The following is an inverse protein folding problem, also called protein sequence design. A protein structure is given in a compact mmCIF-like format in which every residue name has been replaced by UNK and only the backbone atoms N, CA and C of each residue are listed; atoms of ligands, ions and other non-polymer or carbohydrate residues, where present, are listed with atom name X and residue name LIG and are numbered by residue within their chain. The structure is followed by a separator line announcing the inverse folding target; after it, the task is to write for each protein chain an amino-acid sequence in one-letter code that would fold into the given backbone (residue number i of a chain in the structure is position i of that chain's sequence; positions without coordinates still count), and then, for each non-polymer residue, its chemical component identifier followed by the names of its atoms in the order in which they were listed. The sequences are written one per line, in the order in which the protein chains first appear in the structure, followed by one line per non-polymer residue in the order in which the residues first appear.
data_IF_492061115540
#
_entry.id   IF_492061115540
#
_cell.length_a   1.000
_cell.length_b   1.000
_cell.length_c   1.000
_cell.angle_alpha   90.00
_cell.angle_beta   90.00
_cell.angle_gamma   90.00
#
_symmetry.space_group_name_H-M   'P 1'
#
loop_
_entity.id
_entity.type
_entity.pdbx_description
1 polymer ?
2 non-polymer ?
3 non-polymer ?
4 water ?
#
# COMPACT_ATOMS: atom_id res chain seq x y z
N UNK A 1 6.75 12.01 27.21
CA UNK A 1 6.65 10.81 26.34
C UNK A 1 5.84 11.26 25.13
N UNK A 2 6.62 11.90 24.25
CA UNK A 2 6.04 12.44 23.01
C UNK A 2 6.63 11.73 21.83
N UNK A 3 5.88 11.82 20.75
CA UNK A 3 6.21 11.08 19.49
C UNK A 3 6.10 12.01 18.30
N UNK A 4 7.15 12.72 18.03
CA UNK A 4 7.24 13.71 16.96
C UNK A 4 7.85 13.20 15.70
N UNK A 5 7.14 13.33 14.59
CA UNK A 5 7.67 12.88 13.32
C UNK A 5 8.72 13.90 12.82
N UNK A 6 9.68 13.43 12.11
CA UNK A 6 10.69 14.27 11.46
C UNK A 6 10.76 13.70 10.02
N UNK A 7 11.20 14.53 9.10
CA UNK A 7 11.37 14.07 7.70
C UNK A 7 12.10 12.77 7.60
N UNK A 8 12.94 12.40 8.53
CA UNK A 8 13.72 11.14 8.55
C UNK A 8 12.84 9.92 8.71
N UNK A 9 11.60 10.08 9.21
CA UNK A 9 10.63 8.98 9.38
C UNK A 9 10.00 8.59 8.07
N UNK A 10 10.21 9.34 7.02
CA UNK A 10 9.69 9.02 5.69
C UNK A 10 8.18 8.95 5.56
N UNK A 11 7.47 9.80 6.25
CA UNK A 11 6.01 9.85 6.18
C UNK A 11 5.53 10.66 5.01
N UNK A 12 4.67 10.08 4.15
CA UNK A 12 4.17 10.78 2.98
C UNK A 12 2.63 10.69 2.92
N UNK A 13 2.05 11.62 2.22
CA UNK A 13 0.60 11.73 2.03
C UNK A 13 0.19 12.08 0.63
N UNK A 14 -0.93 11.55 0.12
CA UNK A 14 -1.35 11.97 -1.25
C UNK A 14 -1.99 13.33 -1.17
N UNK A 15 -1.92 14.13 -2.25
CA UNK A 15 -2.61 15.44 -2.25
C UNK A 15 -4.13 15.23 -2.04
N UNK A 16 -4.60 14.12 -2.55
CA UNK A 16 -6.02 13.71 -2.51
C UNK A 16 -6.47 13.29 -1.15
N UNK A 17 -5.67 13.15 -0.16
CA UNK A 17 -6.02 12.68 1.19
C UNK A 17 -6.46 13.84 2.00
N UNK A 18 -5.56 14.73 2.43
CA UNK A 18 -5.95 15.95 3.15
C UNK A 18 -6.78 16.84 2.26
N UNK A 19 -6.68 16.71 0.93
CA UNK A 19 -7.42 17.45 -0.05
C UNK A 19 -8.80 16.89 -0.32
N UNK A 20 -9.26 15.81 0.27
CA UNK A 20 -10.62 15.26 0.04
C UNK A 20 -11.67 16.25 0.62
N UNK A 21 -12.52 16.65 -0.29
CA UNK A 21 -13.63 17.61 -0.01
C UNK A 21 -14.79 16.98 0.72
N UNK A 22 -14.89 15.70 0.82
CA UNK A 22 -15.95 15.05 1.55
C UNK A 22 -17.19 14.66 0.78
N UNK A 23 -17.12 14.57 -0.51
CA UNK A 23 -18.23 14.16 -1.39
C UNK A 23 -18.30 12.64 -1.29
N UNK A 24 -19.44 12.08 -0.94
CA UNK A 24 -19.58 10.58 -0.82
C UNK A 24 -20.74 10.22 -1.72
N UNK A 25 -21.10 8.96 -1.87
CA UNK A 25 -22.20 8.55 -2.75
C UNK A 25 -23.53 9.22 -2.38
N UNK A 26 -23.65 9.60 -1.12
CA UNK A 26 -24.87 10.22 -0.63
C UNK A 26 -24.76 11.65 -0.24
N UNK A 27 -23.69 12.38 -0.48
CA UNK A 27 -23.60 13.76 -0.06
C UNK A 27 -22.60 14.65 -0.71
N UNK A 28 -22.91 15.93 -0.64
CA UNK A 28 -22.11 17.01 -1.20
C UNK A 28 -20.86 17.24 -0.33
N UNK A 29 -19.95 17.97 -0.99
CA UNK A 29 -18.69 18.32 -0.30
C UNK A 29 -19.01 19.15 0.93
N UNK A 30 -18.19 18.94 1.97
CA UNK A 30 -18.30 19.68 3.25
C UNK A 30 -17.10 20.60 3.43
N UNK A 31 -16.13 20.51 2.54
CA UNK A 31 -14.96 21.40 2.69
C UNK A 31 -14.57 21.95 1.32
N UNK A 32 -14.02 23.15 1.32
CA UNK A 32 -13.57 23.82 0.08
C UNK A 32 -12.29 23.13 -0.40
N UNK A 33 -12.03 23.28 -1.67
CA UNK A 33 -10.83 22.68 -2.28
C UNK A 33 -9.57 23.33 -1.70
N UNK A 34 -8.53 22.53 -1.60
CA UNK A 34 -7.25 23.03 -1.06
C UNK A 34 -6.29 23.21 -2.25
N UNK A 35 -5.54 24.29 -2.18
CA UNK A 35 -4.51 24.51 -3.24
C UNK A 35 -3.35 23.56 -2.84
N UNK A 36 -2.86 22.76 -3.78
CA UNK A 36 -1.75 21.86 -3.53
C UNK A 36 -0.59 22.53 -2.79
N UNK A 37 -0.36 23.81 -3.08
CA UNK A 37 0.75 24.53 -2.41
C UNK A 37 0.50 24.65 -0.91
N UNK A 38 -0.73 24.86 -0.54
CA UNK A 38 -1.10 24.98 0.87
C UNK A 38 -0.92 23.64 1.55
N UNK A 39 -1.32 22.54 0.90
CA UNK A 39 -1.13 21.21 1.53
C UNK A 39 0.34 20.90 1.72
N UNK A 40 1.18 21.23 0.75
CA UNK A 40 2.64 20.98 0.89
C UNK A 40 3.18 21.72 2.13
N UNK A 41 2.85 22.99 2.27
CA UNK A 41 3.28 23.80 3.40
C UNK A 41 2.77 23.25 4.71
N UNK A 42 1.48 22.91 4.80
CA UNK A 42 0.92 22.38 6.09
C UNK A 42 1.51 21.05 6.43
N UNK A 43 1.68 20.17 5.44
CA UNK A 43 2.28 18.86 5.77
C UNK A 43 3.71 19.02 6.22
N UNK A 44 4.46 19.92 5.64
CA UNK A 44 5.90 20.14 6.02
C UNK A 44 5.94 20.56 7.47
N UNK A 45 5.05 21.42 7.91
CA UNK A 45 4.94 21.86 9.28
C UNK A 45 4.61 20.74 10.23
N UNK A 46 3.91 19.69 9.82
CA UNK A 46 3.56 18.59 10.74
C UNK A 46 4.68 17.58 10.80
N UNK A 47 5.68 17.68 9.95
CA UNK A 47 6.79 16.76 9.96
C UNK A 47 6.79 15.72 8.88
N UNK A 48 5.99 15.89 7.85
CA UNK A 48 5.97 14.87 6.77
C UNK A 48 7.27 14.99 5.93
N UNK A 49 7.56 13.93 5.23
CA UNK A 49 8.77 13.91 4.36
C UNK A 49 8.38 14.26 2.95
N UNK A 50 7.12 14.01 2.52
CA UNK A 50 6.81 14.34 1.10
C UNK A 50 5.36 14.12 0.73
N UNK A 51 5.04 14.32 -0.53
CA UNK A 51 3.66 14.16 -1.00
C UNK A 51 3.66 13.35 -2.30
N UNK A 52 2.49 12.86 -2.67
CA UNK A 52 2.31 12.08 -3.93
C UNK A 52 1.12 12.66 -4.63
N UNK A 53 0.91 12.31 -5.87
CA UNK A 53 -0.20 12.90 -6.62
C UNK A 53 -0.63 12.02 -7.76
N UNK A 54 -1.88 12.28 -8.17
CA UNK A 54 -2.40 11.69 -9.43
C UNK A 54 -2.21 12.95 -10.35
N UNK A 55 -2.03 12.69 -11.63
CA UNK A 55 -1.90 13.82 -12.60
C UNK A 55 -3.01 14.84 -12.42
N UNK A 56 -4.23 14.39 -12.29
CA UNK A 56 -5.40 15.26 -12.16
C UNK A 56 -5.50 16.03 -10.85
N UNK A 57 -4.73 15.66 -9.85
CA UNK A 57 -4.77 16.39 -8.58
C UNK A 57 -3.91 17.67 -8.77
N UNK A 58 -2.86 17.56 -9.55
CA UNK A 58 -1.97 18.69 -9.76
C UNK A 58 -2.35 19.59 -10.91
N UNK A 59 -2.73 19.01 -12.04
CA UNK A 59 -3.10 19.79 -13.25
C UNK A 59 -4.55 19.41 -13.59
N UNK A 60 -5.47 20.34 -13.43
CA UNK A 60 -6.87 20.09 -13.71
C UNK A 60 -7.03 19.52 -15.11
N UNK A 61 -7.84 18.51 -15.21
CA UNK A 61 -8.16 17.82 -16.46
C UNK A 61 -8.49 18.86 -17.52
N UNK A 62 -7.89 18.68 -18.69
CA UNK A 62 -8.17 19.60 -19.79
C UNK A 62 -7.33 20.83 -19.93
N UNK A 63 -6.42 21.08 -19.02
CA UNK A 63 -5.51 22.21 -19.00
C UNK A 63 -4.68 22.28 -20.26
N UNK A 64 -4.48 23.48 -20.76
CA UNK A 64 -3.62 23.59 -21.99
C UNK A 64 -2.17 23.50 -21.51
N UNK A 65 -1.22 23.28 -22.38
CA UNK A 65 0.18 23.19 -22.02
C UNK A 65 0.68 24.39 -21.24
N UNK A 66 0.06 25.51 -21.42
CA UNK A 66 0.41 26.78 -20.76
C UNK A 66 0.01 26.71 -19.31
N UNK A 67 -1.23 26.30 -19.05
CA UNK A 67 -1.67 26.20 -17.64
C UNK A 67 -0.91 25.08 -16.93
N UNK A 68 -0.62 24.02 -17.62
CA UNK A 68 0.11 22.85 -17.09
C UNK A 68 1.42 23.36 -16.48
N UNK A 69 2.24 23.99 -17.30
CA UNK A 69 3.55 24.48 -16.87
C UNK A 69 3.42 25.37 -15.67
N UNK A 70 2.39 26.14 -15.61
CA UNK A 70 2.14 27.06 -14.50
C UNK A 70 1.83 26.33 -13.19
N UNK A 71 1.03 25.29 -13.32
CA UNK A 71 0.65 24.46 -12.14
C UNK A 71 1.91 23.78 -11.64
N UNK A 72 2.73 23.29 -12.54
CA UNK A 72 3.99 22.62 -12.15
C UNK A 72 4.95 23.63 -11.50
N UNK A 73 5.20 24.76 -12.14
CA UNK A 73 6.12 25.75 -11.52
C UNK A 73 5.74 26.10 -10.13
N UNK A 74 4.47 26.40 -9.88
CA UNK A 74 4.02 26.73 -8.51
C UNK A 74 4.27 25.62 -7.53
N UNK A 75 4.01 24.41 -7.92
CA UNK A 75 4.19 23.22 -7.01
C UNK A 75 5.66 23.05 -6.65
N UNK A 76 6.48 23.14 -7.68
CA UNK A 76 7.95 23.02 -7.63
C UNK A 76 8.50 24.04 -6.69
N UNK A 77 8.00 25.26 -6.70
CA UNK A 77 8.48 26.32 -5.78
C UNK A 77 8.09 25.92 -4.37
N UNK A 78 6.89 25.34 -4.16
CA UNK A 78 6.51 24.95 -2.76
C UNK A 78 7.41 23.83 -2.27
N UNK A 79 7.83 22.91 -3.12
CA UNK A 79 8.71 21.81 -2.71
C UNK A 79 10.09 22.40 -2.32
N UNK A 80 10.53 23.38 -3.11
CA UNK A 80 11.84 24.03 -2.84
C UNK A 80 11.81 24.79 -1.52
N UNK A 81 10.73 25.43 -1.21
CA UNK A 81 10.55 26.24 0.01
C UNK A 81 10.50 25.40 1.28
N UNK A 82 10.01 24.19 1.17
CA UNK A 82 9.88 23.32 2.35
C UNK A 82 10.78 22.17 2.44
N UNK A 83 11.47 21.79 1.35
CA UNK A 83 12.34 20.61 1.43
C UNK A 83 11.50 19.30 1.28
N UNK A 84 10.26 19.34 0.83
CA UNK A 84 9.41 18.14 0.67
C UNK A 84 9.81 17.42 -0.62
N UNK A 85 9.72 16.12 -0.65
CA UNK A 85 10.05 15.33 -1.85
C UNK A 85 8.75 14.75 -2.43
N UNK A 86 8.88 14.13 -3.58
CA UNK A 86 7.78 13.47 -4.28
C UNK A 86 8.27 12.08 -4.63
N UNK A 87 8.11 11.12 -3.74
CA UNK A 87 8.62 9.77 -4.01
C UNK A 87 7.78 8.90 -4.92
N UNK A 88 6.52 9.20 -5.11
CA UNK A 88 5.60 8.37 -5.92
C UNK A 88 4.61 9.30 -6.63
N UNK A 89 4.20 8.77 -7.80
CA UNK A 89 3.16 9.48 -8.59
C UNK A 89 2.27 8.34 -9.18
N UNK A 90 1.11 8.80 -9.62
CA UNK A 90 0.12 7.82 -10.24
C UNK A 90 -0.77 8.60 -11.18
N UNK A 91 -1.58 7.90 -11.93
CA UNK A 91 -2.52 8.44 -12.89
C UNK A 91 -3.98 8.30 -12.44
N UNK A 92 -4.80 9.30 -12.77
CA UNK A 92 -6.23 9.16 -12.46
C UNK A 92 -6.84 8.47 -13.73
N UNK A 93 -7.17 7.21 -13.66
CA UNK A 93 -7.84 6.51 -14.81
C UNK A 93 -9.23 6.01 -14.26
N UNK A 94 -9.86 6.85 -13.43
CA UNK A 94 -11.12 6.45 -12.82
C UNK A 94 -12.16 7.52 -12.71
N UNK A 95 -11.88 8.80 -12.62
CA UNK A 95 -12.92 9.84 -12.48
C UNK A 95 -13.69 10.24 -13.69
N UNK A 96 -12.99 10.56 -14.77
CA UNK A 96 -13.69 10.99 -16.00
C UNK A 96 -14.59 9.89 -16.52
N UNK A 97 -15.79 10.28 -16.94
CA UNK A 97 -16.75 9.30 -17.49
C UNK A 97 -16.22 8.38 -18.56
N UNK A 98 -15.22 8.78 -19.32
CA UNK A 98 -14.61 7.99 -20.40
C UNK A 98 -14.09 6.69 -19.84
N UNK A 99 -13.72 6.72 -18.53
CA UNK A 99 -13.19 5.53 -17.88
C UNK A 99 -14.24 4.66 -17.24
N UNK A 100 -15.52 4.92 -17.53
CA UNK A 100 -16.58 4.12 -16.89
C UNK A 100 -16.44 2.61 -17.00
N UNK A 101 -15.83 2.03 -18.00
CA UNK A 101 -15.63 0.62 -18.18
C UNK A 101 -14.17 0.23 -18.01
N UNK A 102 -13.37 1.13 -17.49
CA UNK A 102 -11.94 0.90 -17.23
C UNK A 102 -11.02 1.78 -18.04
N UNK A 103 -9.73 1.57 -17.80
CA UNK A 103 -8.68 2.31 -18.55
C UNK A 103 -8.00 1.30 -19.47
N UNK A 104 -7.11 0.52 -18.90
CA UNK A 104 -6.34 -0.48 -19.61
C UNK A 104 -7.18 -1.65 -20.09
N UNK A 105 -8.30 -1.94 -19.46
CA UNK A 105 -9.16 -3.07 -19.87
C UNK A 105 -10.55 -2.61 -20.33
N UNK A 106 -10.73 -1.37 -20.72
CA UNK A 106 -12.04 -0.95 -21.21
C UNK A 106 -12.33 -1.82 -22.46
N UNK A 107 -13.62 -2.10 -22.72
CA UNK A 107 -13.96 -2.87 -23.89
C UNK A 107 -13.60 -2.03 -25.16
N UNK A 108 -13.81 -0.73 -25.13
CA UNK A 108 -13.50 0.11 -26.29
C UNK A 108 -11.99 0.24 -26.49
N UNK A 109 -11.51 -0.19 -27.65
CA UNK A 109 -10.04 -0.09 -27.89
C UNK A 109 -9.54 1.33 -27.86
N UNK A 110 -10.29 2.29 -28.35
CA UNK A 110 -9.89 3.68 -28.39
C UNK A 110 -9.61 4.22 -27.01
N UNK A 111 -10.41 3.82 -26.07
CA UNK A 111 -10.23 4.30 -24.63
C UNK A 111 -8.93 3.70 -24.06
N UNK A 112 -8.66 2.45 -24.37
CA UNK A 112 -7.44 1.77 -23.88
C UNK A 112 -6.22 2.51 -24.42
N UNK A 113 -6.21 2.93 -25.66
CA UNK A 113 -5.04 3.69 -26.21
C UNK A 113 -4.89 5.01 -25.52
N UNK A 114 -6.03 5.70 -25.31
CA UNK A 114 -6.06 6.98 -24.61
C UNK A 114 -5.51 6.81 -23.19
N UNK A 115 -5.91 5.74 -22.46
CA UNK A 115 -5.44 5.50 -21.12
C UNK A 115 -3.92 5.39 -21.05
N UNK A 116 -3.34 4.71 -22.03
CA UNK A 116 -1.85 4.54 -22.06
C UNK A 116 -1.18 5.87 -22.30
N UNK A 117 -1.73 6.69 -23.20
CA UNK A 117 -1.16 7.99 -23.50
C UNK A 117 -1.18 8.91 -22.30
N UNK A 118 -2.30 8.87 -21.60
CA UNK A 118 -2.47 9.75 -20.39
C UNK A 118 -1.47 9.30 -19.35
N UNK A 119 -1.21 8.04 -19.18
CA UNK A 119 -0.28 7.48 -18.23
C UNK A 119 1.17 7.89 -18.59
N UNK A 120 1.51 7.69 -19.86
CA UNK A 120 2.91 8.00 -20.30
C UNK A 120 3.26 9.44 -20.07
N UNK A 121 2.33 10.32 -20.32
CA UNK A 121 2.52 11.77 -20.12
C UNK A 121 2.86 12.07 -18.65
N UNK A 122 2.20 11.36 -17.72
CA UNK A 122 2.43 11.50 -16.29
C UNK A 122 3.72 10.84 -15.83
N UNK A 123 4.17 9.76 -16.42
CA UNK A 123 5.46 9.11 -16.02
C UNK A 123 6.58 10.15 -16.27
N UNK A 124 6.54 10.84 -17.42
CA UNK A 124 7.55 11.87 -17.72
C UNK A 124 7.56 12.90 -16.60
N UNK A 125 6.36 13.36 -16.20
CA UNK A 125 6.27 14.35 -15.12
C UNK A 125 6.79 13.79 -13.82
N UNK A 126 6.41 12.60 -13.48
CA UNK A 126 6.87 11.98 -12.25
C UNK A 126 8.42 11.93 -12.18
N UNK A 127 9.06 11.51 -13.23
CA UNK A 127 10.53 11.43 -13.30
C UNK A 127 11.13 12.83 -13.12
N UNK A 128 10.56 13.79 -13.76
CA UNK A 128 11.03 15.19 -13.64
C UNK A 128 11.02 15.64 -12.20
N UNK A 129 9.97 15.29 -11.44
CA UNK A 129 9.86 15.68 -10.02
C UNK A 129 10.58 14.75 -9.09
N UNK A 130 11.24 13.75 -9.59
CA UNK A 130 12.00 12.81 -8.84
C UNK A 130 11.36 11.61 -8.24
N UNK A 131 10.17 11.22 -8.73
CA UNK A 131 9.54 10.00 -8.13
C UNK A 131 10.32 8.76 -8.45
N UNK A 132 10.41 7.81 -7.55
CA UNK A 132 11.11 6.54 -7.75
C UNK A 132 10.13 5.39 -8.06
N UNK A 133 8.84 5.59 -7.68
CA UNK A 133 7.78 4.61 -7.86
C UNK A 133 6.60 5.19 -8.57
N UNK A 134 6.02 4.40 -9.46
CA UNK A 134 4.81 4.91 -10.19
C UNK A 134 3.71 3.89 -9.84
N UNK A 135 2.64 4.33 -9.17
CA UNK A 135 1.60 3.33 -8.78
C UNK A 135 0.51 3.22 -9.83
N UNK A 136 -0.11 2.06 -9.85
CA UNK A 136 -1.22 1.82 -10.75
C UNK A 136 -2.35 1.19 -9.98
N UNK A 137 -3.45 1.95 -9.84
CA UNK A 137 -4.63 1.35 -9.13
C UNK A 137 -5.71 1.21 -10.26
N UNK A 138 -6.02 0.01 -10.67
CA UNK A 138 -7.05 -0.05 -11.77
C UNK A 138 -8.45 -0.11 -11.11
N UNK A 139 -8.87 0.99 -10.57
CA UNK A 139 -10.21 1.01 -9.91
C UNK A 139 -11.40 0.76 -10.82
N UNK A 140 -11.33 1.08 -12.11
CA UNK A 140 -12.44 0.84 -13.01
C UNK A 140 -12.24 -0.45 -13.78
N UNK A 141 -11.21 -1.24 -13.54
CA UNK A 141 -11.06 -2.50 -14.31
C UNK A 141 -11.85 -3.58 -13.63
N UNK A 142 -12.95 -4.06 -14.26
CA UNK A 142 -13.72 -5.14 -13.58
C UNK A 142 -15.12 -5.09 -14.16
N UNK A 143 -16.14 -5.48 -13.34
CA UNK A 143 -17.51 -5.48 -13.92
C UNK A 143 -18.52 -5.68 -12.80
N UNK A 144 -19.77 -5.44 -13.25
CA UNK A 144 -20.89 -5.61 -12.31
C UNK A 144 -21.62 -6.87 -12.78
N UNK A 145 -21.40 -7.37 -13.98
CA UNK A 145 -22.11 -8.58 -14.45
C UNK A 145 -21.15 -9.51 -15.18
N UNK A 146 -21.47 -10.78 -15.21
CA UNK A 146 -20.68 -11.80 -15.81
C UNK A 146 -20.36 -11.72 -17.28
N UNK A 147 -21.26 -11.35 -18.16
CA UNK A 147 -21.04 -11.29 -19.55
C UNK A 147 -20.36 -10.10 -20.10
N UNK A 148 -20.26 -9.03 -19.33
CA UNK A 148 -19.67 -7.78 -19.68
C UNK A 148 -18.16 -7.83 -19.87
N UNK A 149 -17.48 -8.78 -19.26
CA UNK A 149 -16.01 -8.81 -19.40
C UNK A 149 -15.51 -10.20 -19.51
N UNK A 150 -14.75 -10.53 -20.54
CA UNK A 150 -14.20 -11.92 -20.59
C UNK A 150 -12.89 -11.68 -19.80
N UNK A 151 -12.68 -12.30 -18.65
CA UNK A 151 -11.46 -12.01 -17.87
C UNK A 151 -10.17 -12.43 -18.52
N UNK A 152 -10.14 -13.55 -19.23
CA UNK A 152 -8.86 -13.93 -19.92
C UNK A 152 -8.54 -12.84 -20.90
N UNK A 153 -9.45 -12.33 -21.72
CA UNK A 153 -9.16 -11.26 -22.65
C UNK A 153 -8.73 -10.02 -21.89
N UNK A 154 -9.40 -9.74 -20.77
CA UNK A 154 -9.07 -8.56 -19.95
C UNK A 154 -7.62 -8.70 -19.44
N UNK A 155 -7.18 -9.85 -18.97
CA UNK A 155 -5.78 -9.98 -18.48
C UNK A 155 -4.78 -9.84 -19.63
N UNK A 156 -5.18 -10.30 -20.81
CA UNK A 156 -4.27 -10.10 -21.98
C UNK A 156 -4.08 -8.60 -22.16
N UNK A 157 -5.22 -7.86 -22.06
CA UNK A 157 -5.14 -6.40 -22.27
C UNK A 157 -4.36 -5.71 -21.16
N UNK A 158 -4.50 -6.26 -19.94
CA UNK A 158 -3.78 -5.64 -18.80
C UNK A 158 -2.30 -5.97 -18.98
N UNK A 159 -2.01 -7.17 -19.39
CA UNK A 159 -0.55 -7.50 -19.60
C UNK A 159 0.04 -6.59 -20.69
N UNK A 160 -0.73 -6.48 -21.79
CA UNK A 160 -0.25 -5.63 -22.90
C UNK A 160 0.08 -4.24 -22.49
N UNK A 161 -0.75 -3.57 -21.71
CA UNK A 161 -0.56 -2.22 -21.22
C UNK A 161 0.66 -2.15 -20.31
N UNK A 162 0.80 -3.05 -19.36
CA UNK A 162 1.99 -2.95 -18.47
C UNK A 162 3.26 -3.26 -19.23
N UNK A 163 3.20 -4.19 -20.19
CA UNK A 163 4.42 -4.49 -20.98
C UNK A 163 4.76 -3.23 -21.80
N UNK A 164 3.83 -2.50 -22.37
CA UNK A 164 4.15 -1.28 -23.14
C UNK A 164 4.72 -0.22 -22.19
N UNK A 165 4.25 -0.11 -20.97
CA UNK A 165 4.80 0.89 -20.05
C UNK A 165 6.22 0.55 -19.67
N UNK A 166 6.53 -0.72 -19.58
CA UNK A 166 7.86 -1.24 -19.24
C UNK A 166 8.78 -0.96 -20.43
N UNK A 167 8.24 -1.08 -21.61
CA UNK A 167 9.05 -0.79 -22.84
C UNK A 167 9.37 0.68 -22.86
N UNK A 168 8.43 1.53 -22.55
CA UNK A 168 8.62 2.97 -22.54
C UNK A 168 9.69 3.35 -21.54
N UNK A 169 9.58 2.91 -20.30
CA UNK A 169 10.58 3.27 -19.26
C UNK A 169 11.99 2.86 -19.62
N UNK A 170 12.14 1.65 -20.14
CA UNK A 170 13.48 1.15 -20.52
C UNK A 170 13.99 1.92 -21.73
N UNK A 171 13.13 2.23 -22.67
CA UNK A 171 13.52 3.00 -23.86
C UNK A 171 14.02 4.37 -23.49
N UNK A 172 13.44 5.02 -22.50
CA UNK A 172 13.83 6.34 -22.03
C UNK A 172 14.97 6.27 -21.01
N UNK A 173 15.33 5.10 -20.57
CA UNK A 173 16.43 5.03 -19.55
C UNK A 173 16.01 5.59 -18.21
N UNK A 174 14.72 5.52 -17.86
CA UNK A 174 14.28 6.05 -16.55
C UNK A 174 14.51 5.07 -15.41
N UNK A 175 14.75 5.60 -14.23
CA UNK A 175 14.95 4.78 -13.01
C UNK A 175 13.62 4.93 -12.22
N UNK A 176 12.65 4.20 -12.63
CA UNK A 176 11.32 4.27 -12.00
C UNK A 176 10.80 2.85 -12.08
N UNK A 177 10.13 2.40 -11.04
CA UNK A 177 9.56 1.04 -11.03
C UNK A 177 8.05 1.22 -10.83
N UNK A 178 7.33 0.17 -11.23
CA UNK A 178 5.84 0.24 -11.09
C UNK A 178 5.35 -0.54 -9.89
N UNK A 179 4.27 -0.07 -9.29
CA UNK A 179 3.73 -0.82 -8.11
C UNK A 179 2.23 -0.95 -8.38
N UNK A 180 1.72 -2.16 -8.50
CA UNK A 180 0.28 -2.37 -8.75
C UNK A 180 -0.41 -2.43 -7.37
N UNK A 181 -1.52 -1.70 -7.34
CA UNK A 181 -2.29 -1.69 -6.05
C UNK A 181 -3.61 -2.42 -6.25
N UNK A 182 -3.80 -3.48 -5.49
CA UNK A 182 -5.01 -4.30 -5.56
C UNK A 182 -6.16 -3.71 -4.72
N UNK A 183 -7.38 -4.06 -5.09
CA UNK A 183 -8.60 -3.63 -4.33
C UNK A 183 -9.61 -4.66 -4.81
N UNK A 184 -10.40 -5.31 -3.92
CA UNK A 184 -11.32 -6.34 -4.35
C UNK A 184 -12.58 -5.88 -5.01
N UNK A 185 -13.06 -4.71 -4.66
CA UNK A 185 -14.31 -4.14 -5.24
C UNK A 185 -14.32 -2.65 -4.89
N UNK A 186 -15.25 -1.94 -5.47
CA UNK A 186 -15.54 -0.54 -5.27
C UNK A 186 -14.51 0.34 -5.91
N UNK A 187 -14.87 1.07 -6.97
CA UNK A 187 -16.15 1.22 -7.54
C UNK A 187 -16.80 0.22 -8.39
N UNK A 188 -16.12 -0.76 -8.93
CA UNK A 188 -16.75 -1.81 -9.73
C UNK A 188 -17.20 -2.91 -8.76
N UNK A 189 -18.16 -3.68 -9.19
CA UNK A 189 -18.74 -4.81 -8.45
C UNK A 189 -17.65 -5.79 -8.02
N UNK A 190 -16.74 -6.04 -8.95
CA UNK A 190 -15.58 -6.92 -8.62
C UNK A 190 -14.43 -6.24 -9.46
N UNK A 191 -13.28 -6.09 -8.83
CA UNK A 191 -12.13 -5.46 -9.55
C UNK A 191 -11.13 -6.58 -9.88
N UNK A 192 -10.44 -6.45 -11.04
CA UNK A 192 -9.43 -7.44 -11.50
C UNK A 192 -8.21 -7.26 -10.63
N UNK A 193 -7.50 -8.36 -10.36
CA UNK A 193 -6.36 -8.42 -9.45
C UNK A 193 -6.85 -7.93 -8.09
N UNK A 194 -7.78 -8.67 -7.48
CA UNK A 194 -8.39 -8.22 -6.24
C UNK A 194 -7.61 -8.19 -4.96
N UNK A 195 -6.51 -8.95 -4.84
CA UNK A 195 -5.71 -8.97 -3.63
C UNK A 195 -4.20 -8.94 -3.97
N UNK A 196 -3.36 -8.81 -2.94
CA UNK A 196 -1.90 -8.85 -3.16
C UNK A 196 -1.53 -10.14 -3.89
N UNK A 197 -2.12 -11.28 -3.52
CA UNK A 197 -1.76 -12.53 -4.18
C UNK A 197 -2.03 -12.46 -5.67
N UNK A 198 -3.21 -12.01 -6.11
CA UNK A 198 -3.57 -11.90 -7.51
C UNK A 198 -2.60 -11.00 -8.23
N UNK A 199 -2.23 -9.89 -7.64
CA UNK A 199 -1.29 -8.94 -8.27
C UNK A 199 0.09 -9.59 -8.35
N UNK A 200 0.60 -10.29 -7.30
CA UNK A 200 1.94 -10.89 -7.41
C UNK A 200 2.01 -11.92 -8.51
N UNK A 201 0.96 -12.74 -8.67
CA UNK A 201 0.89 -13.80 -9.67
C UNK A 201 0.89 -13.23 -11.07
N UNK A 202 0.17 -12.15 -11.25
CA UNK A 202 0.07 -11.47 -12.56
C UNK A 202 1.47 -10.92 -13.00
N UNK A 203 2.17 -10.32 -12.06
CA UNK A 203 3.49 -9.76 -12.36
C UNK A 203 4.41 -10.83 -12.94
N UNK A 204 4.32 -12.04 -12.52
CA UNK A 204 5.18 -13.15 -13.01
C UNK A 204 4.95 -13.46 -14.47
N UNK A 205 3.91 -12.99 -15.11
CA UNK A 205 3.64 -13.19 -16.52
C UNK A 205 4.01 -11.97 -17.34
N UNK A 206 4.60 -10.91 -16.73
CA UNK A 206 4.96 -9.74 -17.53
C UNK A 206 6.30 -10.01 -18.22
N UNK A 207 6.60 -9.32 -19.28
CA UNK A 207 7.86 -9.49 -20.01
C UNK A 207 9.04 -9.13 -19.14
N UNK A 208 8.98 -8.09 -18.32
CA UNK A 208 10.16 -7.77 -17.46
C UNK A 208 9.63 -7.67 -16.01
N UNK A 209 9.45 -8.80 -15.39
CA UNK A 209 8.89 -8.84 -14.01
C UNK A 209 9.63 -8.01 -12.99
N UNK A 210 10.91 -7.80 -13.24
CA UNK A 210 11.73 -7.04 -12.23
C UNK A 210 11.34 -5.61 -12.15
N UNK A 211 10.60 -5.03 -13.10
CA UNK A 211 10.18 -3.64 -13.01
C UNK A 211 8.89 -3.43 -12.20
N UNK A 212 8.28 -4.54 -11.76
CA UNK A 212 7.01 -4.38 -11.07
C UNK A 212 6.89 -5.05 -9.72
N UNK A 213 6.25 -4.31 -8.83
CA UNK A 213 6.01 -4.80 -7.44
C UNK A 213 4.57 -4.43 -7.05
N UNK A 214 4.30 -4.49 -5.79
CA UNK A 214 2.93 -4.16 -5.32
C UNK A 214 2.92 -2.97 -4.38
N UNK A 215 1.78 -2.33 -4.34
CA UNK A 215 1.50 -1.22 -3.40
C UNK A 215 0.22 -1.67 -2.63
N UNK A 216 0.36 -2.55 -1.65
CA UNK A 216 -0.83 -3.02 -0.92
C UNK A 216 -1.37 -1.89 -0.03
N UNK A 217 -2.70 -1.98 0.22
CA UNK A 217 -3.30 -0.97 1.14
C UNK A 217 -3.94 -1.68 2.32
N UNK A 218 -3.73 -1.25 3.54
CA UNK A 218 -4.30 -1.94 4.69
C UNK A 218 -5.79 -2.27 4.49
N UNK A 219 -6.56 -1.19 4.31
CA UNK A 219 -8.03 -1.35 4.18
C UNK A 219 -8.47 -2.21 3.03
N UNK A 220 -7.77 -2.24 1.89
CA UNK A 220 -8.22 -3.13 0.75
C UNK A 220 -8.12 -4.60 1.04
N UNK A 221 -7.05 -5.13 1.65
CA UNK A 221 -7.04 -6.56 1.91
C UNK A 221 -8.08 -6.90 2.99
N UNK A 222 -8.30 -5.93 3.87
CA UNK A 222 -9.31 -6.15 4.97
C UNK A 222 -10.74 -6.16 4.41
N UNK A 223 -11.03 -5.61 3.27
CA UNK A 223 -12.29 -5.57 2.53
C UNK A 223 -12.63 -6.98 2.04
N UNK A 224 -11.63 -7.88 2.04
CA UNK A 224 -11.78 -9.27 1.64
C UNK A 224 -11.63 -10.13 2.92
N UNK A 225 -11.55 -9.56 4.11
CA UNK A 225 -11.39 -10.24 5.39
C UNK A 225 -10.02 -10.92 5.51
N UNK A 226 -9.02 -10.49 4.77
CA UNK A 226 -7.69 -11.12 4.82
C UNK A 226 -6.77 -10.52 5.89
N UNK A 227 -5.72 -11.26 6.23
CA UNK A 227 -4.76 -10.74 7.25
C UNK A 227 -3.75 -9.92 6.54
N UNK A 228 -3.75 -8.60 6.72
CA UNK A 228 -2.81 -7.62 6.12
C UNK A 228 -1.37 -7.95 6.36
N UNK A 229 -0.87 -8.06 7.60
CA UNK A 229 0.50 -8.44 7.87
C UNK A 229 0.86 -9.77 7.17
N UNK A 230 -0.02 -10.80 7.06
CA UNK A 230 0.40 -12.03 6.32
C UNK A 230 0.61 -11.76 4.82
N UNK A 231 -0.23 -10.91 4.21
CA UNK A 231 -0.11 -10.52 2.77
C UNK A 231 1.19 -9.77 2.53
N UNK A 232 1.52 -8.85 3.45
CA UNK A 232 2.77 -8.08 3.39
C UNK A 232 3.96 -9.04 3.55
N UNK A 233 3.93 -10.02 4.44
CA UNK A 233 5.06 -10.95 4.59
C UNK A 233 5.21 -11.71 3.26
N UNK A 234 4.12 -12.07 2.57
CA UNK A 234 4.24 -12.75 1.29
C UNK A 234 4.85 -11.83 0.26
N UNK A 235 4.51 -10.56 0.27
CA UNK A 235 5.07 -9.60 -0.69
C UNK A 235 6.56 -9.43 -0.34
N UNK A 236 6.95 -9.33 0.92
CA UNK A 236 8.38 -9.22 1.27
C UNK A 236 9.11 -10.51 0.86
N UNK A 237 8.57 -11.66 1.10
CA UNK A 237 9.15 -12.96 0.75
C UNK A 237 9.47 -12.99 -0.72
N UNK A 238 8.59 -12.41 -1.55
CA UNK A 238 8.81 -12.40 -2.99
C UNK A 238 9.72 -11.29 -3.43
N UNK A 239 10.15 -10.40 -2.58
CA UNK A 239 10.98 -9.24 -2.94
C UNK A 239 10.19 -8.20 -3.67
N UNK A 240 8.86 -8.12 -3.46
CA UNK A 240 8.05 -7.18 -4.19
C UNK A 240 7.37 -6.07 -3.46
N UNK A 241 7.71 -5.77 -2.23
CA UNK A 241 7.12 -4.68 -1.46
C UNK A 241 7.77 -3.37 -1.89
N UNK A 242 7.21 -2.77 -2.94
CA UNK A 242 7.79 -1.53 -3.45
C UNK A 242 7.26 -0.29 -2.75
N UNK A 243 6.06 -0.37 -2.26
CA UNK A 243 5.49 0.88 -1.62
C UNK A 243 4.34 0.31 -0.76
N UNK A 244 3.75 1.16 0.06
CA UNK A 244 2.66 0.64 0.93
C UNK A 244 1.71 1.83 1.19
N UNK A 245 0.43 1.47 1.35
CA UNK A 245 -0.61 2.48 1.65
C UNK A 245 -1.15 2.20 3.07
N UNK A 246 -0.97 3.14 3.96
CA UNK A 246 -1.38 2.93 5.34
C UNK A 246 -2.65 3.64 5.67
N UNK A 247 -3.54 2.90 6.35
CA UNK A 247 -4.86 3.58 6.74
C UNK A 247 -5.55 2.57 7.69
N UNK A 248 -6.83 2.77 7.95
CA UNK A 248 -7.59 1.87 8.84
C UNK A 248 -8.95 1.60 8.16
N UNK A 249 -9.47 0.45 8.56
CA UNK A 249 -10.75 -0.03 8.00
C UNK A 249 -11.44 -0.87 9.05
N UNK A 250 -12.77 -0.70 9.19
CA UNK A 250 -13.41 -1.56 10.18
C UNK A 250 -14.09 -2.74 9.47
N UNK A 251 -13.38 -3.76 9.04
CA UNK A 251 -14.06 -4.90 8.41
C UNK A 251 -14.47 -4.86 6.99
N UNK A 252 -15.34 -5.81 6.63
CA UNK A 252 -15.82 -5.98 5.23
C UNK A 252 -17.00 -5.07 5.06
N UNK A 253 -16.75 -3.99 4.38
CA UNK A 253 -17.81 -2.92 4.16
C UNK A 253 -17.20 -2.03 3.09
N UNK A 254 -17.73 -0.89 2.78
CA UNK A 254 -17.20 0.08 1.85
C UNK A 254 -15.78 0.46 2.34
N UNK A 255 -15.00 1.00 1.42
CA UNK A 255 -13.58 1.41 1.73
C UNK A 255 -13.60 2.69 2.56
N UNK A 256 -13.32 2.60 3.85
CA UNK A 256 -13.37 3.74 4.76
C UNK A 256 -12.21 4.65 4.71
N UNK A 257 -10.99 4.16 4.56
CA UNK A 257 -9.81 5.05 4.52
C UNK A 257 -9.70 5.86 5.84
N UNK A 258 -9.84 5.24 6.98
CA UNK A 258 -9.70 6.01 8.25
C UNK A 258 -8.18 6.22 8.44
N UNK A 259 -7.90 7.15 9.36
CA UNK A 259 -6.46 7.40 9.66
C UNK A 259 -5.83 6.10 10.14
N UNK A 260 -4.50 6.01 9.89
CA UNK A 260 -3.74 4.84 10.33
C UNK A 260 -3.82 4.72 11.88
N UNK A 261 -4.04 3.50 12.35
CA UNK A 261 -4.18 3.14 13.76
C UNK A 261 -5.66 2.94 14.07
N UNK A 262 -6.53 3.61 13.34
CA UNK A 262 -7.98 3.41 13.51
C UNK A 262 -8.26 2.07 12.80
N UNK A 263 -9.45 1.51 13.02
CA UNK A 263 -9.74 0.22 12.37
C UNK A 263 -9.25 -0.89 13.28
N UNK A 264 -8.51 -1.80 12.70
CA UNK A 264 -7.95 -2.96 13.40
C UNK A 264 -6.63 -2.58 14.03
N UNK A 265 -6.66 -2.16 15.26
CA UNK A 265 -5.41 -1.77 15.94
C UNK A 265 -4.41 -2.90 16.13
N UNK A 266 -4.83 -4.11 16.50
CA UNK A 266 -3.83 -5.18 16.65
C UNK A 266 -3.13 -5.45 15.31
N UNK A 267 -3.82 -5.41 14.21
CA UNK A 267 -3.23 -5.64 12.87
C UNK A 267 -2.22 -4.56 12.58
N UNK A 268 -2.49 -3.35 13.02
CA UNK A 268 -1.59 -2.20 12.82
C UNK A 268 -0.31 -2.48 13.58
N UNK A 269 -0.41 -3.04 14.78
CA UNK A 269 0.78 -3.34 15.61
C UNK A 269 1.63 -4.39 14.90
N UNK A 270 0.97 -5.48 14.44
CA UNK A 270 1.76 -6.55 13.79
C UNK A 270 2.34 -6.10 12.47
N UNK A 271 1.70 -5.15 11.83
CA UNK A 271 2.20 -4.64 10.54
C UNK A 271 3.46 -3.82 10.81
N UNK A 272 3.38 -2.94 11.78
CA UNK A 272 4.58 -2.11 12.12
C UNK A 272 5.73 -3.03 12.56
N UNK A 273 5.47 -4.06 13.34
CA UNK A 273 6.46 -5.01 13.81
C UNK A 273 7.19 -5.61 12.60
N UNK A 274 6.38 -6.05 11.62
CA UNK A 274 6.92 -6.62 10.40
C UNK A 274 7.64 -5.58 9.56
N UNK A 275 7.16 -4.43 9.28
CA UNK A 275 7.91 -3.49 8.45
C UNK A 275 9.29 -3.14 9.03
N UNK A 276 9.27 -2.92 10.33
CA UNK A 276 10.52 -2.53 11.04
C UNK A 276 11.44 -3.73 11.15
N UNK A 277 10.96 -4.90 11.46
CA UNK A 277 11.90 -6.03 11.56
C UNK A 277 12.44 -6.47 10.25
N UNK A 278 11.72 -6.37 9.13
CA UNK A 278 12.19 -6.77 7.79
C UNK A 278 13.02 -5.68 7.17
N UNK A 279 13.08 -4.53 7.77
CA UNK A 279 13.86 -3.41 7.26
C UNK A 279 13.29 -2.74 6.06
N UNK A 280 11.97 -2.58 5.98
CA UNK A 280 11.36 -1.90 4.83
C UNK A 280 11.91 -0.48 4.82
N UNK A 281 12.41 -0.07 3.64
CA UNK A 281 12.99 1.32 3.61
C UNK A 281 12.28 2.25 2.69
N UNK A 282 11.08 1.91 2.21
CA UNK A 282 10.37 2.83 1.32
C UNK A 282 9.56 3.81 2.17
N UNK A 283 8.82 4.67 1.48
CA UNK A 283 7.99 5.65 2.19
C UNK A 283 6.85 4.95 2.97
N UNK A 284 6.47 5.64 4.03
CA UNK A 284 5.36 5.20 4.91
C UNK A 284 4.23 6.17 4.43
N UNK A 285 3.50 5.70 3.42
CA UNK A 285 2.49 6.55 2.82
C UNK A 285 1.09 6.38 3.37
N UNK A 286 0.43 7.48 3.64
CA UNK A 286 -0.95 7.41 4.19
C UNK A 286 -1.93 7.72 3.07
N UNK A 287 -2.82 6.75 2.80
CA UNK A 287 -3.85 6.97 1.77
C UNK A 287 -5.13 6.93 2.68
N UNK A 288 -5.52 8.10 3.14
CA UNK A 288 -6.71 8.12 4.08
C UNK A 288 -7.60 9.28 3.78
N UNK A 289 -8.75 9.38 4.35
CA UNK A 289 -9.67 10.50 4.14
C UNK A 289 -10.15 11.02 5.50
N UNK A 290 -9.83 12.28 5.79
CA UNK A 290 -10.32 12.85 7.09
C UNK A 290 -11.85 12.83 6.92
N UNK A 291 -12.58 12.28 7.86
CA UNK A 291 -14.04 12.19 7.78
C UNK A 291 -14.67 13.52 7.41
N UNK A 292 -15.79 13.41 6.62
CA UNK A 292 -16.47 14.64 6.16
C UNK A 292 -17.09 15.47 7.28
N UNK A 293 -17.12 14.91 8.48
CA UNK A 293 -17.66 15.64 9.66
C UNK A 293 -16.65 16.73 10.09
N UNK A 294 -15.43 16.65 9.55
CA UNK A 294 -14.40 17.58 9.98
C UNK A 294 -14.19 18.86 9.24
N UNK A 295 -13.71 19.89 9.96
CA UNK A 295 -13.36 21.17 9.25
C UNK A 295 -11.86 21.09 8.99
N UNK A 296 -11.14 22.10 8.57
CA UNK A 296 -9.71 22.11 8.30
C UNK A 296 -8.90 21.77 9.53
N UNK A 297 -9.28 22.23 10.70
CA UNK A 297 -8.54 21.87 11.93
C UNK A 297 -8.52 20.35 12.11
N UNK A 298 -9.64 19.69 11.87
CA UNK A 298 -9.83 18.24 11.97
C UNK A 298 -9.01 17.53 10.89
N UNK A 299 -8.90 18.09 9.73
CA UNK A 299 -8.04 17.47 8.67
C UNK A 299 -6.62 17.33 9.15
N UNK A 300 -6.07 18.42 9.64
CA UNK A 300 -4.68 18.46 10.15
C UNK A 300 -4.50 17.58 11.37
N UNK A 301 -5.49 17.49 12.25
CA UNK A 301 -5.38 16.62 13.44
C UNK A 301 -5.37 15.16 13.03
N UNK A 302 -6.22 14.84 12.03
CA UNK A 302 -6.29 13.45 11.49
C UNK A 302 -4.96 13.07 10.86
N UNK A 303 -4.36 13.93 10.02
CA UNK A 303 -3.07 13.62 9.38
C UNK A 303 -2.03 13.50 10.45
N UNK A 304 -2.02 14.41 11.47
CA UNK A 304 -0.98 14.26 12.53
C UNK A 304 -1.21 12.93 13.23
N UNK A 305 -2.44 12.49 13.47
CA UNK A 305 -2.67 11.19 14.17
C UNK A 305 -2.09 9.99 13.47
N UNK A 306 -2.10 10.04 12.14
CA UNK A 306 -1.56 9.00 11.29
C UNK A 306 -0.08 8.72 11.69
N UNK A 307 0.64 9.83 11.75
CA UNK A 307 2.12 9.72 12.06
C UNK A 307 2.35 9.32 13.48
N UNK A 308 1.58 9.91 14.38
CA UNK A 308 1.70 9.61 15.81
C UNK A 308 1.46 8.14 16.07
N UNK A 309 0.40 7.61 15.43
CA UNK A 309 0.04 6.20 15.68
C UNK A 309 1.16 5.29 15.20
N UNK A 310 1.73 5.56 14.04
CA UNK A 310 2.85 4.73 13.59
C UNK A 310 3.98 4.79 14.61
N UNK A 311 4.32 5.99 15.10
CA UNK A 311 5.46 6.12 16.08
C UNK A 311 5.23 5.38 17.36
N UNK A 312 4.00 5.42 17.89
CA UNK A 312 3.71 4.69 19.15
C UNK A 312 3.83 3.17 18.89
N UNK A 313 3.23 2.69 17.82
CA UNK A 313 3.29 1.23 17.51
C UNK A 313 4.74 0.81 17.31
N UNK A 314 5.52 1.66 16.71
CA UNK A 314 6.96 1.34 16.46
C UNK A 314 7.67 1.13 17.79
N UNK A 315 7.36 2.02 18.72
CA UNK A 315 8.00 1.88 20.08
C UNK A 315 7.56 0.63 20.77
N UNK A 316 6.25 0.30 20.80
CA UNK A 316 5.73 -0.92 21.46
C UNK A 316 6.24 -2.18 20.83
N UNK A 317 6.36 -2.27 19.49
CA UNK A 317 6.84 -3.52 18.82
C UNK A 317 8.33 -3.75 19.12
N UNK A 318 9.08 -2.68 19.20
CA UNK A 318 10.55 -2.68 19.51
C UNK A 318 10.69 -3.11 20.95
N UNK A 319 9.91 -2.60 21.88
CA UNK A 319 10.00 -3.05 23.29
C UNK A 319 9.62 -4.54 23.35
N UNK A 320 8.61 -5.00 22.61
CA UNK A 320 8.16 -6.38 22.57
C UNK A 320 9.32 -7.31 22.12
N UNK A 321 9.96 -6.99 21.00
CA UNK A 321 11.05 -7.82 20.47
C UNK A 321 12.32 -7.82 21.34
N UNK A 322 12.53 -6.72 22.01
CA UNK A 322 13.66 -6.52 22.91
C UNK A 322 13.49 -7.12 24.27
N UNK A 323 12.31 -7.48 24.71
CA UNK A 323 12.10 -8.04 26.08
C UNK A 323 12.61 -9.45 26.20
N UNK A 324 13.48 -9.74 27.16
CA UNK A 324 14.05 -11.08 27.35
C UNK A 324 12.98 -12.10 27.62
N UNK A 325 11.90 -11.69 28.28
CA UNK A 325 10.81 -12.61 28.61
C UNK A 325 10.07 -13.02 27.34
N UNK A 326 10.04 -12.11 26.37
CA UNK A 326 9.39 -12.40 25.06
C UNK A 326 10.32 -13.37 24.29
N UNK A 327 11.60 -13.07 24.31
CA UNK A 327 12.60 -13.92 23.61
C UNK A 327 12.50 -15.32 24.17
N UNK A 328 12.35 -15.53 25.44
CA UNK A 328 12.20 -16.89 26.00
C UNK A 328 10.87 -17.48 25.55
N UNK A 329 9.83 -16.66 25.48
CA UNK A 329 8.48 -17.17 25.04
C UNK A 329 8.54 -17.63 23.59
N UNK A 330 9.25 -16.89 22.76
CA UNK A 330 9.38 -17.27 21.32
C UNK A 330 10.08 -18.62 21.22
N UNK A 331 11.07 -18.85 22.13
CA UNK A 331 11.76 -20.16 22.11
C UNK A 331 10.83 -21.25 22.59
N UNK A 332 10.02 -20.88 23.60
CA UNK A 332 9.06 -21.84 24.18
C UNK A 332 8.02 -22.25 23.11
N UNK A 333 7.70 -21.40 22.20
CA UNK A 333 6.72 -21.66 21.13
C UNK A 333 7.37 -22.19 19.88
N UNK A 334 8.69 -22.38 19.94
CA UNK A 334 9.46 -22.91 18.82
C UNK A 334 9.58 -22.05 17.60
N UNK A 335 9.58 -20.73 17.74
CA UNK A 335 9.80 -19.83 16.60
C UNK A 335 11.19 -20.05 15.99
N UNK A 336 12.12 -20.45 16.83
CA UNK A 336 13.50 -20.74 16.44
C UNK A 336 13.56 -21.94 15.49
N UNK A 337 12.75 -22.97 15.79
CA UNK A 337 12.66 -24.17 15.02
C UNK A 337 11.97 -23.97 13.66
N UNK A 338 11.05 -23.00 13.63
CA UNK A 338 10.37 -22.73 12.34
C UNK A 338 11.37 -22.17 11.35
N UNK A 339 12.38 -21.45 11.84
CA UNK A 339 13.42 -20.82 11.02
C UNK A 339 14.47 -21.82 10.56
N UNK A 340 14.48 -23.05 11.02
CA UNK A 340 15.52 -24.02 10.55
C UNK A 340 14.94 -24.88 9.46
N UNK A 341 15.75 -25.29 8.49
CA UNK A 341 15.28 -26.13 7.40
C UNK A 341 14.72 -27.42 7.92
N UNK A 342 13.65 -27.94 7.34
CA UNK A 342 13.07 -29.22 7.79
C UNK A 342 13.99 -30.42 7.39
N UNK A 343 14.63 -30.22 6.21
CA UNK A 343 15.46 -31.32 5.72
C UNK A 343 16.66 -30.91 4.95
N UNK A 344 17.58 -30.24 5.64
CA UNK A 344 18.84 -29.80 4.99
C UNK A 344 19.63 -31.08 4.67
N UNK A 345 19.37 -32.16 5.33
CA UNK A 345 20.02 -33.45 5.10
C UNK A 345 19.64 -34.01 3.74
N UNK A 346 18.60 -33.51 3.12
CA UNK A 346 18.17 -33.98 1.79
C UNK A 346 17.14 -35.04 1.83
N UNK A 347 16.54 -35.26 0.64
CA UNK A 347 15.49 -36.26 0.45
C UNK A 347 15.86 -37.66 0.84
N UNK A 348 16.99 -38.16 0.30
CA UNK A 348 17.34 -39.56 0.65
C UNK A 348 17.50 -39.76 2.12
N UNK A 349 18.14 -38.82 2.81
CA UNK A 349 18.32 -38.88 4.29
C UNK A 349 16.96 -38.88 5.00
N UNK A 350 16.05 -38.02 4.55
CA UNK A 350 14.69 -38.03 5.14
C UNK A 350 14.03 -39.38 4.93
N UNK A 351 14.12 -39.94 3.72
CA UNK A 351 13.49 -41.24 3.45
C UNK A 351 14.08 -42.37 4.30
N UNK A 352 15.34 -42.32 4.64
CA UNK A 352 15.96 -43.39 5.44
C UNK A 352 15.88 -43.15 6.94
N UNK A 353 15.48 -41.98 7.35
CA UNK A 353 15.35 -41.62 8.74
C UNK A 353 14.12 -42.20 9.43
N UNK A 354 14.36 -43.24 10.21
CA UNK A 354 13.23 -43.85 10.91
C UNK A 354 12.67 -42.95 11.99
N UNK A 355 13.42 -41.93 12.40
CA UNK A 355 12.88 -41.07 13.47
C UNK A 355 11.83 -40.15 12.93
N UNK A 356 11.75 -40.02 11.62
CA UNK A 356 10.74 -39.18 10.97
C UNK A 356 9.47 -39.99 10.72
N UNK A 357 9.39 -41.30 10.87
CA UNK A 357 8.16 -42.02 10.59
C UNK A 357 7.91 -43.25 11.39
N UNK A 358 8.65 -44.28 11.02
CA UNK A 358 8.57 -45.61 11.60
C UNK A 358 8.66 -45.51 13.09
N UNK A 359 9.57 -44.72 13.62
CA UNK A 359 9.71 -44.63 15.09
C UNK A 359 9.30 -43.28 15.62
N UNK A 360 8.59 -42.51 14.84
CA UNK A 360 8.17 -41.17 15.32
C UNK A 360 7.07 -41.36 16.35
N UNK A 361 7.21 -40.73 17.51
CA UNK A 361 6.18 -40.89 18.56
C UNK A 361 5.19 -39.75 18.39
N UNK A 362 4.15 -40.01 17.64
CA UNK A 362 3.12 -39.03 17.32
C UNK A 362 2.42 -38.54 18.58
N UNK A 363 2.09 -39.43 19.51
CA UNK A 363 1.42 -39.04 20.73
C UNK A 363 2.24 -38.10 21.63
N UNK A 364 3.53 -38.30 21.71
CA UNK A 364 4.36 -37.41 22.54
C UNK A 364 4.43 -36.06 21.88
N UNK A 365 4.60 -36.05 20.58
CA UNK A 365 4.67 -34.77 19.82
C UNK A 365 3.34 -34.04 19.95
N UNK A 366 2.22 -34.73 19.78
CA UNK A 366 0.92 -34.12 19.87
C UNK A 366 0.64 -33.50 21.24
N UNK A 367 1.18 -34.07 22.30
CA UNK A 367 0.89 -33.58 23.64
C UNK A 367 1.61 -32.31 23.97
N UNK A 368 2.56 -31.94 23.15
CA UNK A 368 3.34 -30.72 23.43
C UNK A 368 2.51 -29.50 23.13
N UNK A 369 2.33 -28.72 24.16
CA UNK A 369 1.57 -27.46 23.98
C UNK A 369 2.34 -26.43 23.26
N UNK A 370 1.73 -25.55 22.49
CA UNK A 370 2.42 -24.52 21.71
C UNK A 370 2.75 -23.27 22.51
N UNK A 371 2.09 -23.05 23.64
CA UNK A 371 2.28 -21.88 24.47
C UNK A 371 2.04 -20.61 23.73
N UNK A 372 1.17 -20.60 22.69
CA UNK A 372 0.86 -19.38 21.95
C UNK A 372 0.06 -18.32 22.72
N UNK A 373 -0.78 -18.71 23.64
CA UNK A 373 -1.61 -17.73 24.39
C UNK A 373 -0.73 -16.96 25.36
N UNK A 374 0.23 -17.57 25.99
CA UNK A 374 1.13 -16.78 26.91
C UNK A 374 1.87 -15.73 26.05
N UNK A 375 2.37 -16.20 24.90
CA UNK A 375 3.05 -15.29 23.98
C UNK A 375 2.14 -14.16 23.54
N UNK A 376 0.88 -14.49 23.16
CA UNK A 376 -0.01 -13.41 22.70
C UNK A 376 -0.35 -12.42 23.81
N UNK A 377 -0.43 -12.93 25.04
CA UNK A 377 -0.74 -11.96 26.15
C UNK A 377 0.45 -11.05 26.37
N UNK A 378 1.69 -11.51 26.20
CA UNK A 378 2.85 -10.63 26.36
C UNK A 378 2.80 -9.54 25.33
N UNK A 379 2.36 -9.95 24.10
CA UNK A 379 2.25 -8.95 23.01
C UNK A 379 1.18 -7.90 23.32
N UNK A 380 0.07 -8.36 23.92
CA UNK A 380 -1.03 -7.44 24.31
C UNK A 380 -0.51 -6.53 25.41
N UNK A 381 0.16 -7.08 26.41
CA UNK A 381 0.70 -6.25 27.53
C UNK A 381 1.60 -5.16 26.98
N UNK A 382 2.46 -5.60 26.04
CA UNK A 382 3.38 -4.59 25.40
C UNK A 382 2.63 -3.56 24.61
N UNK A 383 1.67 -3.94 23.76
CA UNK A 383 0.95 -2.88 23.02
C UNK A 383 0.26 -1.87 23.96
N UNK A 384 -0.35 -2.35 25.04
CA UNK A 384 -1.08 -1.46 25.95
C UNK A 384 -0.22 -0.72 26.97
N UNK A 385 1.06 -1.00 27.03
CA UNK A 385 1.97 -0.33 27.98
C UNK A 385 1.65 -0.85 29.35
N UNK A 386 1.29 -2.09 29.49
CA UNK A 386 0.95 -2.72 30.78
C UNK A 386 2.12 -3.69 31.01
N UNK A 387 3.24 -3.32 30.48
CA UNK A 387 4.57 -3.78 30.34
C UNK A 387 5.42 -2.61 29.70
X LIG B 1 -5.36 6.20 -6.30
X LIG B 1 -4.34 5.43 -5.70
X LIG B 1 -4.79 4.64 -4.54
X LIG B 1 -6.20 5.28 -4.21
X LIG B 1 -6.92 3.94 -3.93
X LIG B 1 -5.19 5.75 -7.63
X LIG B 1 -3.52 4.76 -6.51
X LIG B 1 -3.79 4.30 -3.63
X LIG B 1 -6.03 6.42 -3.39
X LIG B 1 -6.55 3.18 -2.76
X LIG C 1 -8.86 2.60 0.20
X LIG D 1 -4.59 3.38 -1.91
#
# INVERSE_FOLDING_TARGET
MNYQPTPEDRFTFGLWTVGWQGRDPFGDATRRALDPVESVQRLAELGAHGVTFHDDDLIPFGSSDSEREEHVKRFRQALDDTGMKVPMATTNLFTHPVFKDGGFTANDRDVRRYALRKTIRNIDLAVELGAETYVAWGGREGAESGGAKDVRDALDRMKEAFDLLGEYVTSQGYDIRFAIEPKPNEPRGDILLPTVGHALAFIERLERPELYGVNPEVGHEQMAGLNFPHGIAQALWAGKLFHIDLNGQNGIKYDQDLRFGAGDLRAAFWLVDLLESAGYSGPRHFDFKPPRTEDFDGVWASAAGCMRNYLILKERAAAFRADPEVQEALRASRLDELARPTAADGLQALLDDRSAFEEFDVDAAAARGMAFERLDQLAMDHLLGARG
XLS C1 C2 C3 C4 C5 O1 O2 O3 O4 O5
MN MN
MN MN
#
